data_IF_416029861761
#
_entry.id   IF_416029861761
#
_cell.length_a   1.000
_cell.length_b   1.000
_cell.length_c   1.000
_cell.angle_alpha   90.00
_cell.angle_beta   90.00
_cell.angle_gamma   90.00
#
_symmetry.space_group_name_H-M   'P 1'
#
loop_
_entity.id
_entity.type
_entity.pdbx_description
1 polymer ?
#
# COMPACT_ATOMS: atom_id res chain seq x y z
N UNK A 1 4.13 20.83 -17.47
CA UNK A 1 3.92 19.97 -16.68
C UNK A 1 4.39 18.74 -17.34
N UNK A 2 5.48 18.22 -16.79
CA UNK A 2 5.56 16.69 -17.42
C UNK A 2 5.03 15.32 -16.56
N UNK A 3 4.73 14.50 -17.59
CA UNK A 3 3.98 13.47 -16.92
C UNK A 3 4.52 12.34 -16.81
N UNK A 4 4.80 11.32 -15.99
CA UNK A 4 5.67 10.08 -16.19
C UNK A 4 4.65 8.83 -15.84
N UNK A 5 5.08 7.80 -16.40
CA UNK A 5 4.26 6.48 -15.75
C UNK A 5 5.19 5.24 -16.26
N UNK A 6 4.88 4.96 -14.90
CA UNK A 6 6.04 3.41 -14.37
C UNK A 6 6.95 3.88 -14.09
N UNK A 7 7.56 4.83 -13.29
CA UNK A 7 8.99 5.50 -13.24
C UNK A 7 9.58 4.13 -12.20
N UNK A 8 10.78 3.66 -12.48
CA UNK A 8 10.87 2.81 -11.46
C UNK A 8 12.22 3.17 -10.59
N UNK A 9 12.45 3.49 -9.22
CA UNK A 9 13.43 3.66 -8.52
C UNK A 9 13.95 2.55 -7.48
N UNK A 10 15.24 2.19 -6.97
CA UNK A 10 15.44 1.48 -6.18
C UNK A 10 15.68 1.96 -4.67
N UNK A 11 14.81 2.20 -3.87
CA UNK A 11 15.07 2.57 -2.58
C UNK A 11 15.84 1.98 -1.50
N UNK A 12 16.00 1.86 -0.42
CA UNK A 12 17.08 0.98 0.30
C UNK A 12 16.59 -0.27 0.78
N UNK A 13 17.52 -0.89 0.59
CA UNK A 13 17.48 -2.43 1.07
C UNK A 13 16.69 -2.89 -0.39
N UNK A 14 16.78 -2.15 -1.61
CA UNK A 14 16.36 -3.00 -3.18
C UNK A 14 14.68 -3.22 -3.53
N UNK A 15 13.79 -2.44 -2.48
CA UNK A 15 12.74 -2.12 -2.75
C UNK A 15 12.09 -1.27 -4.07
N UNK A 16 11.52 -2.18 -4.79
CA UNK A 16 11.50 -1.56 -6.12
C UNK A 16 10.27 -0.35 -5.90
N UNK A 17 10.50 0.63 -6.10
CA UNK A 17 9.03 1.96 -5.81
C UNK A 17 9.08 1.89 -7.19
N UNK A 18 7.96 2.03 -7.82
CA UNK A 18 6.77 2.68 -9.14
C UNK A 18 6.31 3.84 -8.39
N UNK A 19 6.19 4.94 -9.89
CA UNK A 19 5.76 6.02 -9.36
C UNK A 19 5.16 6.49 -10.89
N UNK A 20 3.83 6.95 -10.36
CA UNK A 20 3.12 7.55 -11.69
C UNK A 20 2.66 8.73 -11.29
N UNK A 21 2.60 10.28 -12.54
CA UNK A 21 2.06 10.96 -12.03
C UNK A 21 2.71 12.44 -12.99
N UNK A 22 2.72 13.23 -12.58
CA UNK A 22 3.38 14.92 -13.08
C UNK A 22 3.98 15.58 -12.20
N UNK A 23 4.82 16.16 -12.35
CA UNK A 23 5.88 17.05 -12.31
C UNK A 23 5.09 18.25 -13.10
N UNK A 24 5.56 19.29 -12.18
CA UNK A 24 5.42 21.12 -12.49
C UNK A 24 6.67 21.68 -13.38
N UNK A 25 6.57 22.84 -14.45
CA UNK A 25 7.73 23.40 -14.43
C UNK A 25 8.39 24.11 -13.52
N UNK A 26 7.01 24.65 -12.44
CA UNK A 26 7.08 25.12 -11.38
C UNK A 26 7.65 24.68 -10.19
N UNK A 27 7.96 23.19 -10.44
CA UNK A 27 8.59 22.07 -9.27
C UNK A 27 7.63 21.59 -8.57
N UNK A 28 5.97 21.84 -9.00
CA UNK A 28 4.95 21.29 -8.27
C UNK A 28 4.83 19.67 -8.49
N UNK A 29 4.34 18.81 -7.22
CA UNK A 29 4.60 17.42 -7.63
C UNK A 29 2.86 16.96 -7.26
N UNK A 30 2.48 16.19 -8.24
CA UNK A 30 1.33 15.17 -7.87
C UNK A 30 1.57 13.69 -8.52
N UNK A 31 2.15 12.99 -7.31
CA UNK A 31 2.48 11.87 -7.63
C UNK A 31 1.70 11.07 -7.10
N UNK A 32 1.78 9.29 -7.48
CA UNK A 32 1.42 8.33 -6.64
C UNK A 32 2.76 7.23 -6.53
N UNK A 33 3.38 7.19 -5.38
CA UNK A 33 4.12 5.87 -5.22
C UNK A 33 3.73 4.89 -5.05
N UNK A 34 3.86 3.74 -5.72
CA UNK A 34 3.53 1.80 -5.13
C UNK A 34 4.71 1.25 -4.88
N UNK A 35 4.72 1.08 -3.51
CA UNK A 35 5.67 0.22 -3.15
C UNK A 35 5.03 -0.97 -2.60
N UNK A 36 5.42 -1.90 -2.95
CA UNK A 36 5.01 -3.24 -2.71
C UNK A 36 5.32 -3.77 -1.17
N UNK A 37 4.74 -4.93 -0.62
CA UNK A 37 4.56 -5.35 0.84
C UNK A 37 5.77 -6.32 0.60
N UNK A 38 6.99 -5.84 1.36
CA UNK A 38 7.93 -7.37 1.17
C UNK A 38 7.59 -8.12 2.23
N UNK A 39 7.71 -9.46 2.20
CA UNK A 39 7.56 -10.88 2.79
C UNK A 39 8.25 -10.67 4.35
N UNK A 40 9.94 -9.85 4.14
CA UNK A 40 10.49 -9.74 5.24
C UNK A 40 9.95 -8.41 6.69
N UNK A 41 8.48 -7.74 6.03
CA UNK A 41 8.05 -6.77 6.72
C UNK A 41 7.15 -7.37 6.85
N UNK A 42 6.25 -7.84 6.33
CA UNK A 42 4.66 -8.84 7.02
C UNK A 42 5.18 -9.47 7.84
N UNK A 43 6.39 -10.37 7.71
CA UNK A 43 6.69 -11.47 9.17
C UNK A 43 6.89 -10.39 10.57
N UNK A 44 7.06 -9.45 10.29
CA UNK A 44 8.17 -8.31 11.19
C UNK A 44 6.61 -8.02 12.30
N UNK A 45 5.35 -7.51 11.26
CA UNK A 45 4.31 -6.96 11.55
C UNK A 45 3.25 -7.49 11.31
N UNK A 46 2.04 -8.01 12.29
CA UNK A 46 0.84 -8.68 11.67
C UNK A 46 -0.23 -7.28 11.05
N UNK A 47 -0.15 -6.13 11.21
CA UNK A 47 -0.84 -5.25 10.09
C UNK A 47 -0.44 -5.74 9.01
N UNK A 48 0.94 -5.72 8.29
CA UNK A 48 1.30 -6.03 6.83
C UNK A 48 1.47 -7.22 6.80
N UNK A 49 1.16 -8.35 7.71
CA UNK A 49 0.88 -9.84 7.41
C UNK A 49 -0.72 -9.63 6.62
N UNK A 50 -2.06 -9.12 6.62
CA UNK A 50 -2.51 -8.82 5.77
C UNK A 50 -2.73 -8.21 4.61
N UNK A 51 -1.50 -7.89 4.41
CA UNK A 51 -1.22 -6.66 2.77
C UNK A 51 0.10 -7.23 2.19
N UNK A 52 0.20 -9.09 2.42
CA UNK A 52 1.55 -9.78 2.03
C UNK A 52 0.61 -10.02 0.37
N UNK A 53 2.17 -9.23 -0.69
CA UNK A 53 1.51 -9.77 -2.31
C UNK A 53 0.58 -8.46 -2.61
N UNK A 54 0.79 -7.35 -1.76
CA UNK A 54 0.11 -6.30 -2.06
C UNK A 54 0.78 -4.94 -2.41
N UNK A 55 0.72 -3.96 -3.06
CA UNK A 55 1.47 -2.44 -2.67
C UNK A 55 0.79 -1.05 -2.19
N UNK A 56 1.81 -0.40 -1.30
CA UNK A 56 1.08 0.69 -0.55
C UNK A 56 0.77 1.69 -2.21
N UNK A 57 -0.20 2.50 -2.00
CA UNK A 57 -0.17 3.72 -3.05
C UNK A 57 0.13 5.09 -2.05
N UNK A 58 1.04 5.65 -2.19
CA UNK A 58 1.25 6.52 -1.53
C UNK A 58 0.95 7.97 -1.86
N UNK A 59 0.31 8.86 -2.27
CA UNK A 59 -0.03 10.30 -2.86
C UNK A 59 1.41 11.16 -2.51
N UNK A 60 1.95 11.75 -3.20
CA UNK A 60 3.22 12.77 -3.38
C UNK A 60 2.88 13.79 -3.37
N UNK A 61 2.51 14.87 -2.91
CA UNK A 61 2.74 16.20 -3.07
C UNK A 61 3.27 17.87 -2.77
N UNK A 62 3.29 18.59 -3.08
CA UNK A 62 4.24 19.62 -2.59
C UNK A 62 5.09 20.10 -3.62
N UNK A 63 6.10 19.99 -3.46
CA UNK A 63 7.11 20.82 -4.52
C UNK A 63 8.25 19.12 -4.62
N UNK A 64 9.17 19.29 -5.41
CA UNK A 64 10.62 18.82 -5.70
C UNK A 64 11.37 18.96 -4.24
N UNK A 65 11.64 19.90 -3.71
CA UNK A 65 12.20 20.36 -2.43
C UNK A 65 11.82 20.19 -1.52
N UNK A 66 10.24 20.24 -1.54
CA UNK A 66 9.90 19.78 -0.22
C UNK A 66 8.66 19.08 -0.55
N UNK A 67 8.82 18.21 -0.61
CA UNK A 67 7.42 16.96 -0.97
C UNK A 67 6.71 16.59 0.47
N UNK A 68 5.29 16.85 0.05
CA UNK A 68 4.95 16.40 1.50
C UNK A 68 4.05 15.34 1.16
N UNK A 69 3.76 14.08 2.24
CA UNK A 69 2.95 12.99 2.28
C UNK A 69 2.41 13.30 3.28
N UNK A 70 0.50 13.37 2.56
CA UNK A 70 -0.57 13.59 3.34
C UNK A 70 -0.90 12.73 4.36
N UNK A 71 -0.69 12.52 5.79
CA UNK A 71 -1.25 11.84 6.94
C UNK A 71 -1.99 11.23 7.04
N UNK A 72 -3.66 12.05 6.11
CA UNK A 72 -5.10 11.44 5.99
C UNK A 72 -4.57 10.66 5.13
N UNK A 73 -4.03 10.35 4.26
CA UNK A 73 -4.04 9.19 3.21
C UNK A 73 -3.14 7.82 3.81
N UNK A 74 -2.25 8.39 4.17
CA UNK A 74 -1.58 7.33 5.54
C UNK A 74 -2.23 6.21 6.76
N UNK A 75 -3.31 7.21 6.89
CA UNK A 75 -4.50 6.81 7.94
C UNK A 75 -5.46 6.23 7.12
N UNK A 76 -6.25 6.41 5.91
CA UNK A 76 -7.10 5.96 4.94
C UNK A 76 -6.16 4.46 4.42
N UNK A 77 -4.95 4.17 4.52
CA UNK A 77 -4.48 2.98 3.91
C UNK A 77 -4.41 1.88 5.22
N UNK A 78 -4.39 2.42 6.63
CA UNK A 78 -4.14 1.47 7.21
C UNK A 78 -5.45 1.12 7.97
N UNK A 79 -6.79 1.99 7.58
CA UNK A 79 -7.92 1.62 7.78
C UNK A 79 -8.58 0.72 6.51
N UNK A 80 -8.10 0.98 5.57
CA UNK A 80 -8.47 -0.46 4.25
C UNK A 80 -7.37 -1.45 4.49
N UNK A 81 -6.06 -1.33 5.09
CA UNK A 81 -5.56 -2.75 5.32
C UNK A 81 -6.42 -3.68 6.59
N UNK A 82 -6.77 -2.69 7.47
CA UNK A 82 -7.45 -4.01 8.53
C UNK A 82 -8.84 -4.20 7.89
N UNK A 83 -9.38 -3.57 7.16
CA UNK A 83 -11.02 -4.01 6.35
C UNK A 83 -10.74 -5.19 5.82
N UNK A 84 -9.61 -5.41 5.22
CA UNK A 84 -9.04 -6.43 3.97
C UNK A 84 -8.43 -7.67 4.37
N UNK A 85 -7.99 -7.37 6.05
CA UNK A 85 -7.65 -8.00 6.50
C UNK A 85 -8.61 -9.42 7.85
N UNK A 86 -10.20 -8.27 7.98
CA UNK A 86 -11.60 -8.49 8.47
C UNK A 86 -11.94 -9.43 7.81
N UNK A 87 -12.31 -8.98 6.93
CA UNK A 87 -12.99 -10.16 5.71
C UNK A 87 -12.65 -11.52 5.36
N UNK A 88 -11.24 -11.66 5.62
CA UNK A 88 -10.93 -13.01 5.32
C UNK A 88 -10.58 -13.50 6.52
N UNK A 89 -10.42 -13.16 7.70
CA UNK A 89 -10.65 -13.98 9.46
C UNK A 89 -12.35 -14.13 8.88
N UNK A 90 -12.92 -13.60 8.76
CA UNK A 90 -14.64 -13.89 9.08
C UNK A 90 -15.10 -14.99 8.09
N UNK A 91 -14.24 -15.13 6.76
CA UNK A 91 -14.38 -16.18 5.57
C UNK A 91 -14.11 -17.09 6.43
N UNK A 92 -13.20 -17.24 7.15
CA UNK A 92 -12.31 -18.76 7.35
C UNK A 92 -12.98 -18.99 8.70
N UNK A 93 -13.53 -18.00 9.36
CA UNK A 93 -14.15 -18.52 10.59
C UNK A 93 -15.96 -19.06 10.18
N UNK A 94 -16.68 -18.37 9.22
CA UNK A 94 -17.91 -18.95 8.79
C UNK A 94 -17.60 -19.91 8.26
N UNK A 95 -16.57 -20.67 7.04
CA UNK A 95 -16.01 -21.81 6.71
C UNK A 95 -15.97 -22.74 7.60
N UNK A 96 -15.10 -22.76 8.82
CA UNK A 96 -14.77 -23.38 9.68
C UNK A 96 -16.33 -24.01 10.53
N UNK A 97 -16.94 -23.06 10.54
CA UNK A 97 -18.26 -23.58 11.83
C UNK A 97 -19.13 -23.78 10.49
N UNK A 98 -19.63 -23.82 9.21
CA UNK A 98 -20.03 -24.49 8.54
C UNK A 98 -19.63 -25.65 8.12
N UNK A 99 -18.54 -26.05 8.08
CA UNK A 99 -17.57 -27.69 8.57
C UNK A 99 -17.63 -28.19 9.69
N UNK A 100 -17.85 -27.61 10.02
CA UNK A 100 -18.26 -28.73 11.66
C UNK A 100 -19.49 -29.04 12.05
N UNK A 101 -20.68 -27.95 11.69
CA UNK A 101 -21.92 -28.50 11.13
C UNK A 101 -23.01 -29.08 9.90
N UNK A 102 -21.99 -29.10 9.33
CA UNK A 102 -22.19 -29.79 8.17
C UNK A 102 -21.39 -31.10 7.43
N UNK A 103 -20.04 -31.18 8.16
CA UNK A 103 -19.38 -31.92 7.61
C UNK A 103 -19.05 -33.14 8.67
N UNK A 104 -20.71 -33.73 9.14
CA UNK A 104 -20.37 -34.86 9.78
C UNK A 104 -21.76 -35.53 9.44
#
# INVERSE_FOLDING_TARGET
>A
RIYHRGMQFVGGGEVRIRTTGSVGLDQSLDLVAEIPVLDAWADKSDWLAGLRGQSFRIPVRGTLTDPAVDSRALQQIGKQALQGTANRLLEQGIQRGLQELFGN
#
